data_IF_806512981995
#
_entry.id   IF_806512981995
#
_cell.length_a   1.000
_cell.length_b   1.000
_cell.length_c   1.000
_cell.angle_alpha   90.00
_cell.angle_beta   90.00
_cell.angle_gamma   90.00
#
_symmetry.space_group_name_H-M   'P 1'
#
loop_
_entity.id
_entity.type
_entity.pdbx_description
1 polymer ?
#
# COMPACT_ATOMS: atom_id res chain seq x y z
N UNK A 1 6.70 3.14 -8.56
CA UNK A 1 5.27 3.36 -9.49
C UNK A 1 5.89 1.56 -10.62
N UNK A 2 6.73 1.91 -11.18
CA UNK A 2 7.08 0.84 -12.50
C UNK A 2 7.29 -0.78 -11.49
N UNK A 3 7.99 -0.85 -10.07
CA UNK A 3 7.70 -2.19 -9.33
C UNK A 3 6.27 -2.45 -9.82
N UNK A 4 5.92 -1.91 -9.15
CA UNK A 4 4.40 -2.32 -8.71
C UNK A 4 3.38 -2.29 -9.60
N UNK A 5 3.42 -1.39 -10.72
CA UNK A 5 2.76 -1.81 -12.08
C UNK A 5 3.11 -3.01 -13.16
N UNK A 6 4.26 -3.19 -12.73
CA UNK A 6 4.54 -4.53 -13.38
C UNK A 6 4.29 -5.96 -12.39
N UNK A 7 4.45 -5.61 -11.47
CA UNK A 7 4.04 -6.42 -10.60
C UNK A 7 5.51 -7.83 -10.13
N UNK A 8 6.72 -6.69 -10.23
CA UNK A 8 7.72 -7.54 -9.65
C UNK A 8 8.03 -8.37 -8.59
N UNK A 9 8.20 -9.26 -8.45
CA UNK A 9 7.87 -10.81 -6.91
C UNK A 9 9.72 -9.73 -6.17
N UNK A 10 8.67 -8.69 -5.62
CA UNK A 10 9.80 -7.79 -4.68
C UNK A 10 8.82 -7.41 -3.50
N UNK A 11 9.22 -7.60 -2.03
CA UNK A 11 9.02 -6.65 -0.95
C UNK A 11 9.96 -4.90 -0.72
N UNK A 12 8.79 -4.53 -0.72
CA UNK A 12 8.96 -3.04 -0.49
C UNK A 12 8.66 -2.69 1.17
N UNK A 13 9.37 -2.22 2.33
CA UNK A 13 8.83 -2.01 3.50
C UNK A 13 9.83 -0.27 3.17
N UNK A 14 8.77 0.75 3.03
CA UNK A 14 8.65 2.43 3.25
C UNK A 14 8.71 2.69 4.64
N UNK A 15 9.62 3.08 5.26
CA UNK A 15 9.49 3.92 6.27
C UNK A 15 9.02 5.48 6.59
N UNK A 16 7.99 5.25 6.83
CA UNK A 16 7.51 6.45 6.68
C UNK A 16 7.41 7.39 8.19
N UNK A 17 8.12 8.36 8.43
CA UNK A 17 8.46 9.58 9.28
C UNK A 17 8.17 10.78 9.31
N UNK A 18 7.76 10.89 8.21
CA UNK A 18 7.54 12.72 7.68
C UNK A 18 8.35 13.94 7.80
N UNK A 19 9.89 12.84 8.13
CA UNK A 19 10.65 13.56 7.81
C UNK A 19 11.98 13.52 7.15
N UNK A 20 12.89 14.00 6.95
CA UNK A 20 14.65 13.38 6.30
C UNK A 20 15.41 12.93 7.79
N UNK A 21 15.78 12.18 8.10
CA UNK A 21 16.75 11.80 9.15
C UNK A 21 18.16 12.14 9.51
N UNK A 22 18.02 11.37 8.39
CA UNK A 22 19.61 11.38 7.46
C UNK A 22 20.27 12.85 7.61
N UNK A 23 19.52 13.23 6.88
CA UNK A 23 19.92 14.62 6.70
C UNK A 23 19.81 16.04 7.86
N UNK A 24 19.90 15.43 8.65
CA UNK A 24 19.57 15.87 10.47
C UNK A 24 17.92 17.03 10.24
N UNK A 25 16.98 16.55 9.39
CA UNK A 25 15.48 17.32 10.06
C UNK A 25 14.72 17.91 8.88
N UNK A 26 15.18 18.20 7.71
CA UNK A 26 15.03 18.41 6.42
C UNK A 26 13.26 18.03 5.95
N UNK A 27 12.15 18.78 5.84
CA UNK A 27 11.10 18.32 5.26
C UNK A 27 11.34 17.27 4.12
N UNK A 28 10.34 15.64 4.06
CA UNK A 28 10.34 14.95 3.52
C UNK A 28 8.91 15.28 2.26
N UNK A 29 8.51 14.38 1.25
CA UNK A 29 7.54 14.53 0.33
C UNK A 29 6.44 14.27 1.24
N UNK A 30 6.29 13.96 2.20
CA UNK A 30 5.09 12.95 3.47
C UNK A 30 5.40 14.11 4.24
N UNK A 31 6.19 14.98 4.40
CA UNK A 31 5.90 16.15 5.27
C UNK A 31 4.48 16.88 5.78
N UNK A 32 4.08 17.18 6.70
CA UNK A 32 3.06 17.70 6.65
C UNK A 32 2.96 19.22 6.25
N UNK A 33 2.00 19.58 5.59
CA UNK A 33 2.01 20.81 5.31
C UNK A 33 2.08 22.27 6.51
N UNK A 34 3.06 22.69 6.17
CA UNK A 34 3.22 24.13 7.21
C UNK A 34 4.37 23.52 8.55
N UNK A 35 4.77 22.55 8.15
CA UNK A 35 6.20 22.18 8.67
C UNK A 35 7.16 23.04 9.11
N UNK A 36 7.60 23.88 9.97
CA UNK A 36 9.25 24.06 10.26
C UNK A 36 10.41 23.16 10.22
N UNK A 37 11.26 23.56 9.75
CA UNK A 37 12.51 22.80 9.96
C UNK A 37 13.97 23.91 9.94
N UNK A 38 14.88 24.07 10.43
CA UNK A 38 16.19 24.43 10.11
C UNK A 38 16.23 25.05 8.83
N UNK A 39 15.76 24.06 7.66
CA UNK A 39 16.51 24.88 6.61
C UNK A 39 15.26 25.31 5.68
N UNK A 40 13.92 25.01 6.68
CA UNK A 40 12.65 25.46 6.04
C UNK A 40 11.67 26.40 7.11
N UNK A 41 12.47 27.54 7.84
CA UNK A 41 11.99 27.89 9.15
C UNK A 41 10.55 28.54 8.97
N UNK A 42 9.94 28.57 7.33
CA UNK A 42 8.82 29.75 7.23
C UNK A 42 7.32 28.53 7.06
N UNK A 43 8.25 27.40 6.90
CA UNK A 43 7.24 26.11 6.65
C UNK A 43 6.99 25.42 5.73
N UNK A 44 6.97 24.60 5.05
CA UNK A 44 6.65 23.73 3.68
C UNK A 44 5.55 24.34 3.51
N UNK A 45 5.14 24.86 2.12
CA UNK A 45 3.77 25.16 1.24
C UNK A 45 3.48 23.78 0.18
N UNK A 46 4.00 22.50 0.23
CA UNK A 46 3.92 21.17 -0.33
C UNK A 46 3.28 20.88 0.36
N UNK A 47 1.71 19.80 -0.71
CA UNK A 47 0.74 19.18 0.08
C UNK A 47 1.61 17.77 0.19
N UNK A 48 1.24 17.18 1.57
CA UNK A 48 2.00 16.40 1.62
C UNK A 48 1.62 14.76 0.48
N UNK A 49 2.67 14.27 0.05
CA UNK A 49 2.54 13.70 -0.44
C UNK A 49 2.23 11.95 -0.39
N UNK A 50 0.92 11.47 -0.60
CA UNK A 50 0.31 9.88 -0.09
C UNK A 50 1.06 8.52 -0.92
N UNK A 51 1.64 7.95 -0.13
CA UNK A 51 2.50 6.37 -0.38
C UNK A 51 0.93 5.47 -0.72
N UNK A 52 0.10 5.92 0.20
CA UNK A 52 -1.17 4.56 -0.21
C UNK A 52 -1.52 4.92 -1.76
N UNK A 53 -1.88 6.52 -2.06
CA UNK A 53 -2.54 6.97 -3.05
C UNK A 53 -1.91 6.65 -4.50
N UNK A 54 -0.42 6.39 -3.85
CA UNK A 54 0.31 6.42 -5.28
C UNK A 54 0.58 4.37 -5.51
N UNK A 55 0.59 3.91 -4.28
CA UNK A 55 0.49 2.00 -4.55
C UNK A 55 -0.84 2.07 -5.20
N UNK A 56 -1.83 2.40 -4.36
CA UNK A 56 -3.41 1.89 -5.35
C UNK A 56 -3.71 2.86 -6.77
N UNK A 57 -3.05 3.85 -6.94
CA UNK A 57 -2.72 4.24 -8.23
C UNK A 57 -2.19 3.31 -9.42
N UNK A 58 -1.43 3.19 -8.84
CA UNK A 58 -0.16 2.03 -9.44
C UNK A 58 -0.77 0.73 -9.50
N UNK A 59 -1.67 0.85 -9.06
CA UNK A 59 -2.52 -0.36 -9.33
C UNK A 59 -1.66 -1.66 -8.31
N UNK A 60 -0.86 -1.42 -7.14
CA UNK A 60 -0.36 -2.30 -6.13
C UNK A 60 -1.14 -3.89 -6.06
N UNK A 61 -0.56 -4.97 -5.96
CA UNK A 61 -1.21 -6.25 -5.71
C UNK A 61 -1.25 -6.51 -4.46
N UNK A 62 -0.17 -5.99 -3.41
CA UNK A 62 -0.63 -6.26 -2.05
C UNK A 62 0.16 -4.46 -1.62
N UNK A 63 -0.88 -3.83 -0.89
CA UNK A 63 -0.63 -3.09 0.13
C UNK A 63 -1.32 -3.19 1.43
N UNK A 64 -0.07 -2.55 1.93
CA UNK A 64 -0.10 -3.37 3.78
C UNK A 64 0.27 -1.54 4.61
N UNK A 65 -0.25 -1.07 5.79
CA UNK A 65 0.31 -0.28 6.84
C UNK A 65 0.22 -0.46 7.95
N UNK A 66 1.12 -0.80 8.80
CA UNK A 66 1.39 -0.61 10.15
C UNK A 66 1.99 0.34 10.65
N UNK A 67 2.23 0.35 11.66
CA UNK A 67 2.56 1.40 12.91
C UNK A 67 4.22 1.11 13.77
N UNK A 68 4.82 1.44 13.89
CA UNK A 68 6.48 1.17 14.36
C UNK A 68 6.20 0.89 15.93
N UNK A 69 5.20 0.69 16.62
CA UNK A 69 4.36 0.41 18.03
C UNK A 69 4.26 -0.91 18.33
N UNK A 70 3.49 -1.40 16.89
CA UNK A 70 2.94 -2.49 16.97
C UNK A 70 3.57 -3.72 16.26
N UNK A 71 4.55 -4.42 16.84
CA UNK A 71 5.99 -5.19 16.29
C UNK A 71 5.35 -6.56 16.12
N UNK A 72 3.91 -7.02 16.54
CA UNK A 72 3.45 -8.33 16.39
C UNK A 72 2.51 -8.02 15.13
N UNK A 73 2.03 -7.59 14.81
CA UNK A 73 1.40 -6.88 13.60
C UNK A 73 2.24 -6.64 12.55
N UNK A 74 3.43 -5.96 12.92
CA UNK A 74 4.36 -6.21 11.55
C UNK A 74 4.79 -7.16 11.31
N UNK A 75 5.13 -8.26 12.01
CA UNK A 75 5.97 -9.73 12.48
C UNK A 75 4.45 -10.28 11.39
N UNK A 76 3.89 -10.45 11.54
CA UNK A 76 2.43 -10.73 10.76
C UNK A 76 2.34 -10.52 9.28
N UNK A 77 2.60 -9.08 8.86
CA UNK A 77 2.17 -8.12 7.87
C UNK A 77 3.19 -8.42 7.00
N UNK A 78 4.26 -8.98 7.02
CA UNK A 78 6.19 -9.74 6.70
C UNK A 78 6.06 -10.66 6.62
N UNK A 79 5.38 -11.81 7.25
CA UNK A 79 4.75 -12.78 6.41
C UNK A 79 3.97 -13.20 5.56
N UNK A 80 3.11 -11.96 5.98
CA UNK A 80 1.69 -12.31 4.26
C UNK A 80 2.26 -11.46 3.62
N UNK A 81 3.32 -10.58 3.29
CA UNK A 81 3.83 -10.05 2.43
C UNK A 81 4.88 -10.94 1.58
N UNK A 82 5.73 -11.69 2.56
CA UNK A 82 6.60 -12.75 2.08
C UNK A 82 6.06 -13.98 0.89
N UNK A 83 4.69 -13.76 1.41
CA UNK A 83 3.96 -15.13 0.93
C UNK A 83 3.24 -14.81 -0.51
N UNK A 84 2.93 -13.50 -0.69
CA UNK A 84 2.22 -12.85 -1.61
C UNK A 84 3.46 -12.68 -2.74
N UNK A 85 2.35 -13.31 -4.07
CA UNK A 85 3.39 -13.35 -5.18
C UNK A 85 3.08 -11.99 -5.85
N UNK A 86 4.01 -10.91 -5.96
CA UNK A 86 4.13 -10.01 -6.89
C UNK A 86 4.41 -9.09 -6.02
N UNK A 87 4.60 -7.49 -6.42
CA UNK A 87 4.80 -6.84 -5.44
C UNK A 87 4.36 -6.15 -4.00
N UNK A 88 4.68 -6.52 -2.88
CA UNK A 88 4.13 -5.83 -1.93
C UNK A 88 4.89 -4.45 -1.16
N UNK A 89 4.06 -3.67 -0.87
CA UNK A 89 4.56 -2.31 -0.61
C UNK A 89 4.15 -2.27 1.12
N UNK A 90 4.59 -2.18 2.05
CA UNK A 90 4.35 -2.11 3.51
C UNK A 90 4.45 -1.04 3.91
N UNK A 91 3.80 0.14 3.95
CA UNK A 91 3.87 1.72 4.86
C UNK A 91 4.03 1.45 6.11
N UNK A 92 5.41 1.66 6.70
CA UNK A 92 5.41 1.66 8.24
C UNK A 92 5.48 2.77 8.55
N UNK A 93 4.19 3.54 9.63
CA UNK A 93 4.17 4.60 10.21
C UNK A 93 5.71 4.73 11.49
N UNK A 94 6.62 5.68 11.44
CA UNK A 94 7.06 5.80 12.17
C UNK A 94 7.81 6.57 12.68
N UNK A 95 7.49 7.05 14.45
CA UNK A 95 7.84 7.72 15.06
C UNK A 95 9.70 8.65 14.59
N UNK A 96 9.73 9.57 14.63
CA UNK A 96 11.38 9.90 14.33
C UNK A 96 11.55 10.94 15.64
N UNK A 97 12.10 10.14 17.12
CA UNK A 97 12.05 10.83 18.58
C UNK A 97 13.27 12.00 18.04
N UNK A 98 13.83 12.04 17.35
CA UNK A 98 14.93 13.16 17.09
C UNK A 98 14.47 14.35 16.21
N UNK A 99 14.05 14.25 15.00
CA UNK A 99 13.40 15.35 14.10
C UNK A 99 12.06 15.41 13.71
N UNK A 100 11.33 14.28 14.70
CA UNK A 100 9.90 14.63 14.32
C UNK A 100 9.10 13.52 15.30
N UNK A 101 9.07 13.96 16.71
CA UNK A 101 9.31 13.26 17.95
C UNK A 101 7.09 13.89 17.65
N UNK A 102 6.66 12.38 17.94
CA UNK A 102 4.97 12.44 18.29
C UNK A 102 4.30 12.63 16.94
N UNK A 103 4.88 12.51 15.51
CA UNK A 103 4.52 12.73 14.68
C UNK A 103 2.99 12.03 14.04
N UNK A 104 2.80 10.99 14.86
CA UNK A 104 1.85 10.07 14.74
C UNK A 104 1.15 9.85 16.06
N UNK A 105 1.45 10.84 16.79
CA UNK A 105 0.25 10.57 18.15
C UNK A 105 -0.78 10.18 18.04
N UNK A 106 -1.47 11.15 17.20
CA UNK A 106 -3.15 11.30 17.47
C UNK A 106 -3.26 9.39 16.81
N UNK A 107 -2.79 8.65 16.33
CA UNK A 107 -2.71 7.34 15.39
C UNK A 107 -2.40 6.62 16.86
N UNK A 108 -0.98 6.72 17.70
CA UNK A 108 0.10 5.90 18.68
C UNK A 108 -0.15 5.92 20.02
N UNK A 109 -0.27 7.29 20.16
CA UNK A 109 -0.53 7.58 21.75
C UNK A 109 -1.97 6.69 22.60
N UNK A 110 -1.18 6.22 24.21
CA UNK A 110 -2.51 5.10 24.14
C UNK A 110 -3.49 5.85 24.84
N UNK A 111 -3.54 7.10 24.76
CA UNK A 111 -5.29 7.34 25.45
C UNK A 111 -6.31 7.48 23.95
N UNK A 112 -5.40 7.40 22.50
CA UNK A 112 -6.31 7.43 21.52
C UNK A 112 -6.08 6.22 20.32
N UNK A 113 -5.74 5.44 21.03
CA UNK A 113 -5.03 4.34 19.63
C UNK A 113 -6.40 3.03 19.61
N UNK A 114 -7.13 3.09 20.14
CA UNK A 114 -7.93 2.41 20.19
C UNK A 114 -9.20 2.96 19.55
N UNK A 115 -9.59 4.14 19.46
CA UNK A 115 -10.22 4.84 18.82
C UNK A 115 -10.07 5.10 17.27
N UNK A 116 -8.74 5.69 17.42
CA UNK A 116 -7.77 6.36 16.29
C UNK A 116 -6.97 4.94 15.17
N UNK A 117 -7.47 3.76 15.72
CA UNK A 117 -6.85 2.47 14.97
C UNK A 117 -8.32 1.83 14.44
N UNK A 118 -8.05 1.42 12.82
CA UNK A 118 -8.56 0.23 12.51
C UNK A 118 -7.94 -0.75 11.95
N UNK A 119 -7.80 -2.08 13.13
CA UNK A 119 -7.54 -3.23 12.11
C UNK A 119 -8.19 -4.16 11.20
N UNK A 120 -7.82 -4.09 9.66
CA UNK A 120 -8.21 -5.03 8.86
C UNK A 120 -8.03 -6.04 8.96
N UNK A 121 -9.17 -6.96 8.99
CA UNK A 121 -8.69 -8.39 8.59
C UNK A 121 -9.74 -8.94 7.77
N UNK A 122 -9.08 -9.48 6.54
CA UNK A 122 -9.83 -10.06 5.42
C UNK A 122 -11.39 -11.10 5.99
N UNK A 123 -12.23 -10.66 5.30
CA UNK A 123 -13.77 -11.25 5.41
C UNK A 123 -14.18 -10.95 6.92
N UNK A 124 -13.68 -10.05 7.45
CA UNK A 124 -14.14 -9.21 9.14
C UNK A 124 -14.87 -7.89 8.88
N UNK A 125 -15.88 -7.66 9.95
CA UNK A 125 -16.20 -6.43 10.03
C UNK A 125 -15.53 -5.43 10.41
N UNK A 126 -15.51 -4.13 9.75
CA UNK A 126 -14.54 -3.38 10.23
C UNK A 126 -14.88 -2.27 11.39
N UNK A 127 -14.75 -2.94 12.47
CA UNK A 127 -15.18 -2.20 13.89
C UNK A 127 -13.87 -1.97 14.62
N UNK A 128 -14.03 -0.69 15.30
CA UNK A 128 -13.23 -0.35 16.30
C UNK A 128 -13.33 0.10 17.28
N UNK A 129 -12.86 1.06 18.38
CA UNK A 129 -12.92 1.76 19.21
C UNK A 129 -12.68 1.00 20.51
N UNK A 130 -12.62 1.44 21.79
CA UNK A 130 -12.35 0.20 23.00
C UNK A 130 -13.51 -0.67 23.67
N UNK A 131 -14.74 -0.41 22.60
CA UNK A 131 -15.91 -1.55 22.89
C UNK A 131 -16.19 -2.29 21.87
N UNK A 132 -15.21 -1.82 20.96
CA UNK A 132 -15.56 -2.60 19.26
C UNK A 132 -17.05 -1.99 18.78
N UNK A 133 -17.64 -0.90 19.25
CA UNK A 133 -18.87 -0.67 18.97
C UNK A 133 -18.98 0.37 17.56
N UNK A 134 -17.76 0.95 17.57
CA UNK A 134 -17.54 1.94 16.20
C UNK A 134 -17.23 1.09 14.87
N UNK A 135 -18.01 1.52 13.85
CA UNK A 135 -17.97 1.13 12.61
C UNK A 135 -17.34 1.51 11.30
N UNK A 136 -17.09 1.44 10.12
CA UNK A 136 -16.95 1.74 9.22
C UNK A 136 -18.56 1.52 8.02
N UNK A 137 -19.63 1.91 7.40
CA UNK A 137 -20.35 2.46 6.51
C UNK A 137 -20.54 2.93 5.15
N UNK A 138 -20.93 2.51 4.01
CA UNK A 138 -20.66 3.19 2.97
C UNK A 138 -22.36 4.35 2.97
N UNK A 139 -22.15 5.28 3.08
CA UNK A 139 -22.98 6.37 2.94
C UNK A 139 -23.02 7.06 1.72
N UNK A 140 -23.64 6.46 0.53
CA UNK A 140 -24.01 7.14 -0.82
C UNK A 140 -22.66 6.67 -1.67
N UNK A 141 -21.26 7.84 -1.91
CA UNK A 141 -19.88 7.61 -2.10
C UNK A 141 -19.02 7.94 -1.40
N UNK A 142 -19.37 8.12 0.02
CA UNK A 142 -18.46 8.54 0.75
C UNK A 142 -18.02 6.87 2.23
N UNK A 143 -16.84 6.85 2.78
CA UNK A 143 -17.06 6.43 4.06
C UNK A 143 -17.95 7.34 5.36
N UNK A 144 -18.24 6.59 6.26
CA UNK A 144 -19.04 7.33 7.51
C UNK A 144 -18.66 6.33 8.24
N UNK A 145 -18.06 6.55 10.00
CA UNK A 145 -18.21 6.17 10.86
C UNK A 145 -19.24 6.19 11.69
N UNK A 146 -19.80 5.21 12.14
CA UNK A 146 -21.05 5.56 13.01
C UNK A 146 -21.12 4.09 14.28
N UNK A 147 -21.75 4.32 15.62
CA UNK A 147 -21.85 3.93 16.71
C UNK A 147 -22.99 2.92 16.49
N UNK A 148 -22.71 1.19 16.16
CA UNK A 148 -23.53 0.15 16.77
C UNK A 148 -24.59 0.20 17.75
N UNK A 149 -25.53 0.11 17.35
CA UNK A 149 -26.69 0.53 18.50
C UNK A 149 -27.41 1.74 18.63
N UNK A 150 -26.83 2.81 17.67
CA UNK A 150 -27.31 4.23 17.74
C UNK A 150 -28.01 4.23 15.86
N UNK A 151 -28.86 4.87 16.20
CA UNK A 151 -29.49 5.39 15.00
C UNK A 151 -30.15 3.76 13.98
N UNK A 152 -30.50 3.27 14.81
CA UNK A 152 -30.87 1.56 13.92
C UNK A 152 -29.85 0.84 13.20
N UNK A 153 -28.35 1.58 13.26
CA UNK A 153 -27.53 0.62 12.69
C UNK A 153 -26.99 -0.59 13.94
N UNK A 154 -27.24 -2.01 13.25
CA UNK A 154 -27.14 -2.59 13.28
C UNK A 154 -25.17 -3.68 12.97
N UNK A 155 -24.92 -4.34 13.43
CA UNK A 155 -23.66 -4.80 13.23
C UNK A 155 -23.61 -5.29 11.61
N UNK A 156 -24.63 -6.12 11.28
CA UNK A 156 -24.76 -6.46 9.68
C UNK A 156 -24.58 -4.99 8.84
N UNK A 157 -24.77 -4.13 9.38
CA UNK A 157 -24.27 -2.53 7.93
C UNK A 157 -23.43 -2.62 8.24
N UNK A 158 -22.43 -2.63 9.26
CA UNK A 158 -20.81 -2.53 9.22
C UNK A 158 -20.48 -3.40 7.57
N UNK A 159 -19.62 -2.10 6.96
CA UNK A 159 -19.10 -2.87 5.92
C UNK A 159 -17.91 -3.96 6.27
N UNK A 160 -17.63 -4.91 5.42
CA UNK A 160 -17.26 -5.82 5.90
C UNK A 160 -15.51 -6.06 4.87
N UNK A 161 -14.58 -5.69 5.29
CA UNK A 161 -13.03 -5.87 4.85
C UNK A 161 -12.86 -7.00 4.01
N UNK A 162 -12.59 -6.65 2.07
CA UNK A 162 -12.54 -7.74 1.82
C UNK A 162 -11.04 -6.73 1.09
N UNK A 163 -9.71 -7.82 1.48
CA UNK A 163 -8.11 -7.29 0.84
C UNK A 163 -8.42 -7.61 -0.66
N UNK A 164 -8.96 -9.15 -1.34
CA UNK A 164 -8.62 -9.62 -2.06
C UNK A 164 -10.04 -9.03 -3.28
N UNK A 165 -10.79 -8.17 -3.20
CA UNK A 165 -11.62 -7.10 -4.17
C UNK A 165 -10.70 -6.42 -5.32
N UNK A 166 -11.07 -7.14 -6.48
CA UNK A 166 -9.92 -6.70 -7.62
C UNK A 166 -10.20 -4.75 -8.21
N UNK A 167 -11.57 -4.43 -8.11
CA UNK A 167 -11.43 -3.41 -7.65
C UNK A 167 -11.18 -2.35 -6.85
N UNK A 168 -10.41 -1.32 -7.11
CA UNK A 168 -9.48 -1.01 -5.82
C UNK A 168 -10.30 0.38 -4.85
N UNK A 169 -11.60 0.11 -5.67
CA UNK A 169 -11.93 1.73 -5.23
C UNK A 169 -12.32 2.30 -3.12
N UNK A 170 -12.98 1.25 -2.88
CA UNK A 170 -12.65 1.09 -1.21
C UNK A 170 -11.36 1.29 -0.75
N UNK A 171 -10.78 -0.05 -1.18
CA UNK A 171 -9.20 0.16 -0.78
C UNK A 171 -8.63 1.50 -1.08
N UNK A 172 -9.05 2.18 -1.99
CA UNK A 172 -8.03 3.83 -2.29
C UNK A 172 -8.79 4.49 -0.95
N UNK A 173 -10.24 4.27 -0.81
CA UNK A 173 -10.92 5.33 0.60
C UNK A 173 -10.39 4.49 1.48
N UNK A 174 -10.33 3.62 1.92
CA UNK A 174 -9.78 3.11 3.33
C UNK A 174 -8.00 3.59 3.74
N UNK A 175 -6.76 3.48 2.65
CA UNK A 175 -6.23 3.71 2.42
C UNK A 175 -5.97 5.55 3.03
N UNK A 176 -7.06 6.13 2.45
CA UNK A 176 -6.82 7.70 2.51
C UNK A 176 -7.46 7.96 4.14
N UNK A 177 -8.08 7.44 5.16
CA UNK A 177 -8.67 7.30 6.10
C UNK A 177 -7.70 7.51 7.53
N UNK A 178 -7.80 8.65 7.90
CA UNK A 178 -6.63 9.29 8.95
C UNK A 178 -7.75 10.33 10.17
N UNK A 179 -7.34 10.42 11.05
CA UNK A 179 -8.15 10.99 12.21
C UNK A 179 -7.81 12.50 12.08
N UNK A 180 -8.51 13.23 12.48
CA UNK A 180 -9.61 13.08 13.67
C UNK A 180 -10.81 12.28 13.09
N UNK A 181 -11.05 12.84 11.51
CA UNK A 181 -12.57 12.19 10.86
C UNK A 181 -12.71 10.47 10.92
N UNK A 182 -11.74 9.85 10.79
CA UNK A 182 -11.50 8.36 10.72
C UNK A 182 -10.48 7.93 10.97
N UNK A 183 -10.77 6.57 12.25
CA UNK A 183 -9.36 6.20 12.15
C UNK A 183 -8.33 5.09 11.31
N UNK A 184 -7.13 5.75 11.62
CA UNK A 184 -6.10 5.13 10.41
C UNK A 184 -6.35 3.59 10.29
N UNK A 185 -6.27 2.96 8.90
CA UNK A 185 -6.55 1.93 8.66
C UNK A 185 -5.08 1.00 8.20
N UNK A 186 -4.89 0.01 9.29
CA UNK A 186 -4.00 -0.80 9.63
C UNK A 186 -4.47 -2.19 9.53
N UNK A 187 -3.31 -2.57 8.86
CA UNK A 187 -3.26 -4.19 8.34
C UNK A 187 -2.75 -4.33 6.90
N UNK A 188 -3.88 -5.43 6.20
CA UNK A 188 -3.09 -5.64 4.41
C UNK A 188 -5.04 -4.74 4.33
N UNK A 189 -4.54 -3.44 3.36
CA UNK A 189 -5.53 -3.06 2.63
C UNK A 189 -6.28 -3.52 1.27
N UNK A 190 -4.58 -4.33 0.92
CA UNK A 190 -5.41 -4.90 -0.61
C UNK A 190 -3.85 -5.99 -0.46
N UNK A 191 -4.84 -7.06 -1.56
CA UNK A 191 -3.53 -8.48 -1.27
C UNK A 191 -4.50 -9.08 -2.40
N UNK A 192 -4.37 -8.84 -3.78
CA UNK A 192 -5.07 -9.20 -4.88
C UNK A 192 -3.77 -10.34 -5.74
N UNK A 193 -4.17 -10.98 -6.24
CA UNK A 193 -3.80 -11.91 -7.04
C UNK A 193 -3.19 -12.04 -8.64
N UNK A 194 -2.51 -11.37 -8.99
CA UNK A 194 -1.82 -11.03 -10.62
C UNK A 194 -0.46 -11.92 -11.02
N UNK A 195 -0.33 -12.08 -12.10
CA UNK A 195 0.73 -12.67 -12.74
C UNK A 195 1.95 -11.74 -12.11
N UNK A 196 2.81 -12.31 -12.01
CA UNK A 196 4.46 -11.28 -11.99
C UNK A 196 4.58 -11.32 -13.72
N UNK A 197 5.53 -10.10 -13.56
CA UNK A 197 6.39 -9.60 -15.12
C UNK A 197 7.21 -10.59 -15.19
N UNK A 198 8.05 -11.14 -14.14
CA UNK A 198 8.70 -12.98 -14.72
C UNK A 198 7.66 -13.64 -15.02
N UNK A 199 6.57 -14.25 -15.29
CA UNK A 199 5.63 -15.13 -15.11
C UNK A 199 5.11 -14.69 -16.79
N UNK A 200 5.09 -13.69 -16.48
CA UNK A 200 4.29 -13.18 -18.11
C UNK A 200 5.53 -13.29 -19.11
N UNK A 201 7.09 -12.71 -18.82
CA UNK A 201 7.61 -12.82 -19.98
C UNK A 201 7.83 -14.20 -19.93
N UNK A 202 8.48 -15.38 -19.14
CA UNK A 202 8.26 -16.80 -19.34
C UNK A 202 6.82 -17.38 -20.10
N UNK A 203 5.81 -17.15 -19.85
CA UNK A 203 4.95 -17.28 -21.14
C UNK A 203 5.05 -16.78 -22.36
N UNK A 204 5.44 -15.89 -22.48
CA UNK A 204 6.07 -15.38 -24.25
C UNK A 204 6.60 -16.11 -24.34
N UNK A 205 8.42 -15.88 -24.04
CA UNK A 205 9.15 -16.72 -24.54
C UNK A 205 9.06 -17.99 -24.76
N UNK A 206 7.91 -18.98 -24.15
CA UNK A 206 7.49 -20.10 -24.36
C UNK A 206 6.61 -20.35 -25.56
N UNK A 207 5.69 -19.46 -25.68
CA UNK A 207 4.44 -19.64 -26.95
C UNK A 207 5.78 -18.92 -28.17
N UNK A 208 6.69 -18.06 -28.19
CA UNK A 208 7.34 -17.78 -29.20
C UNK A 208 8.26 -19.11 -29.44
N UNK A 209 9.14 -19.87 -28.62
CA UNK A 209 9.70 -20.79 -28.40
C UNK A 209 8.96 -22.13 -29.63
N UNK A 210 7.65 -22.17 -29.06
CA UNK A 210 6.56 -23.07 -29.67
C UNK A 210 6.46 -22.77 -31.27
N UNK A 211 6.01 -21.83 -31.28
CA UNK A 211 5.39 -20.92 -32.92
C UNK A 211 6.47 -20.81 -33.01
N UNK A 212 7.68 -20.75 -33.37
CA UNK A 212 9.10 -20.03 -34.17
C UNK A 212 9.18 -20.28 -35.21
N UNK A 213 8.51 -19.24 -36.53
CA UNK A 213 9.23 -20.10 -37.93
C UNK A 213 10.26 -20.49 -38.13
N UNK A 214 11.29 -20.82 -37.24
CA UNK A 214 13.03 -20.74 -37.68
C UNK A 214 13.32 -21.78 -36.31
N UNK A 215 14.08 -22.64 -36.21
CA UNK A 215 13.58 -23.50 -34.96
C UNK A 215 15.71 -23.32 -34.37
N UNK A 216 16.49 -22.86 -35.36
CA UNK A 216 17.81 -22.37 -35.28
C UNK A 216 18.04 -21.03 -35.76
N UNK A 217 19.02 -21.24 -34.99
CA UNK A 217 19.80 -19.70 -35.52
C UNK A 217 20.43 -19.88 -36.77
N UNK A 218 21.04 -20.94 -37.41
CA UNK A 218 21.15 -20.83 -39.01
C UNK A 218 20.35 -20.75 -39.46
N UNK A 219 19.19 -21.23 -39.22
CA UNK A 219 17.98 -21.40 -40.25
C UNK A 219 17.38 -19.57 -40.33
N UNK A 220 17.56 -18.98 -38.49
CA UNK A 220 17.30 -17.62 -38.65
C UNK A 220 18.54 -16.46 -39.52
N UNK A 221 19.48 -16.83 -39.82
CA UNK A 221 20.73 -16.38 -40.25
C UNK A 221 20.26 -16.10 -41.72
N UNK A 222 19.74 -17.24 -42.14
CA UNK A 222 19.59 -17.85 -44.03
C UNK A 222 18.12 -16.94 -44.22
N UNK A 223 17.46 -16.73 -43.09
CA UNK A 223 15.85 -16.07 -43.29
C UNK A 223 15.81 -14.84 -44.35
N UNK A 224 17.01 -14.11 -44.36
CA UNK A 224 16.69 -13.07 -45.01
C UNK A 224 17.38 -13.44 -46.04
N UNK A 225 17.64 -12.01 -47.41
CA UNK A 225 18.29 -11.97 -48.71
C UNK A 225 19.76 -12.59 -48.58
N UNK A 226 20.23 -13.68 -48.79
CA UNK A 226 21.31 -14.55 -48.65
C UNK A 226 22.42 -14.64 -50.26
N UNK A 227 23.32 -13.99 -49.73
CA UNK A 227 24.06 -14.32 -50.79
C UNK A 227 25.68 -15.44 -50.53
N UNK A 228 26.01 -16.13 -51.56
CA UNK A 228 27.69 -16.93 -51.41
C UNK A 228 28.72 -16.14 -52.02
N UNK A 229 29.66 -15.52 -50.99
CA UNK A 229 31.20 -15.14 -51.45
C UNK A 229 31.31 -16.35 -52.18
N UNK A 230 32.05 -15.93 -53.32
CA UNK A 230 32.96 -17.09 -53.88
C UNK A 230 34.40 -16.76 -53.57
N UNK A 231 34.94 -17.59 -53.09
CA UNK A 231 36.50 -17.45 -52.83
C UNK A 231 37.42 -17.62 -54.11
#
# INVERSE_FOLDING_TARGET
>A
IHSLRRNIDINILLFNNEIYGLTKGQFSPTSKKGIKTKSNPHGTTDEPFSPSDLAIGAQASFFARVVDTDPKLMQRIFIDAEEHRGTSLIEILQNCVIFNDKTFASITAKEVKQNSQLFLEDGKPMLFGEEMNKGIILNGFKLKVVTVGENNIKKEDILIHNAKEEDPTLHAMLARMRPPEFPAALGIIRAVRRPTFDEGIIRQLKYEKENAKFKTVDELLRSGDTWQVKS
#
